data_IF_769977300714
#
_entry.id   IF_769977300714
#
_cell.length_a   1.000
_cell.length_b   1.000
_cell.length_c   1.000
_cell.angle_alpha   90.00
_cell.angle_beta   90.00
_cell.angle_gamma   90.00
#
_symmetry.space_group_name_H-M   'P 1'
#
loop_
_entity.id
_entity.type
_entity.pdbx_description
1 polymer ?
#
# COMPACT_ATOMS: atom_id res chain seq x y z
N UNK A 1 -39.70 -14.05 -18.94
CA UNK A 1 -38.29 -15.14 -19.18
C UNK A 1 -38.12 -13.84 -20.20
N UNK A 2 -36.91 -12.90 -20.49
CA UNK A 2 -35.66 -13.06 -21.28
C UNK A 2 -34.52 -12.41 -20.02
N UNK A 3 -33.72 -13.59 -19.76
CA UNK A 3 -32.54 -13.75 -19.94
C UNK A 3 -31.45 -12.41 -20.03
N UNK A 4 -30.92 -11.78 -19.23
CA UNK A 4 -30.21 -10.30 -19.53
C UNK A 4 -28.72 -10.53 -18.56
N UNK A 5 -27.62 -11.68 -19.00
CA UNK A 5 -26.22 -11.78 -18.38
C UNK A 5 -25.63 -10.66 -18.44
N UNK A 6 -25.41 -10.05 -16.70
CA UNK A 6 -24.56 -9.03 -17.05
C UNK A 6 -22.98 -9.54 -17.10
N UNK A 7 -22.84 -9.72 -18.19
CA UNK A 7 -20.92 -9.81 -18.72
C UNK A 7 -20.29 -8.58 -18.02
N UNK A 8 -20.14 -8.79 -17.14
CA UNK A 8 -18.96 -8.02 -16.46
C UNK A 8 -17.29 -8.33 -17.27
N UNK A 9 -17.59 -7.32 -18.35
CA UNK A 9 -16.10 -7.11 -18.96
C UNK A 9 -15.50 -6.54 -18.26
N UNK A 10 -14.21 -6.97 -17.52
CA UNK A 10 -13.08 -6.43 -17.16
C UNK A 10 -12.20 -5.90 -18.26
N UNK A 11 -12.68 -4.74 -18.95
CA UNK A 11 -11.66 -4.04 -19.69
C UNK A 11 -10.40 -3.71 -18.91
N UNK A 12 -9.32 -5.08 -19.18
CA UNK A 12 -7.89 -4.57 -18.88
C UNK A 12 -8.00 -2.63 -19.82
N UNK A 13 -7.94 -1.82 -19.14
CA UNK A 13 -7.60 -0.56 -19.52
C UNK A 13 -6.67 -0.66 -20.09
N UNK A 14 -6.82 -0.53 -21.60
CA UNK A 14 -5.35 -0.95 -22.43
C UNK A 14 -4.95 0.65 -22.47
N UNK A 15 -3.55 0.67 -21.99
CA UNK A 15 -3.44 1.75 -21.92
C UNK A 15 -3.25 2.71 -23.58
N UNK A 16 -3.47 3.16 -23.85
CA UNK A 16 -3.22 3.26 -25.67
C UNK A 16 -1.74 4.10 -25.67
N UNK A 17 -0.85 2.46 -26.12
CA UNK A 17 0.77 3.35 -26.46
C UNK A 17 1.00 4.20 -27.09
N UNK A 18 1.59 5.10 -26.15
CA UNK A 18 1.86 6.17 -26.62
C UNK A 18 2.91 6.19 -27.45
N UNK A 19 2.63 6.70 -28.76
CA UNK A 19 3.61 6.93 -30.06
C UNK A 19 4.72 8.17 -29.84
N UNK A 20 4.66 8.25 -28.42
CA UNK A 20 5.74 9.60 -28.45
C UNK A 20 6.90 8.85 -27.64
N UNK A 21 7.94 9.16 -29.15
CA UNK A 21 9.17 8.41 -29.17
C UNK A 21 10.41 8.78 -28.03
N UNK A 22 9.52 9.91 -26.78
CA UNK A 22 10.30 10.36 -25.66
C UNK A 22 9.77 10.06 -24.25
N UNK A 23 8.49 10.32 -24.56
CA UNK A 23 7.36 9.54 -23.46
C UNK A 23 7.48 8.14 -23.27
N UNK A 24 8.03 7.36 -24.03
CA UNK A 24 8.25 6.03 -24.30
C UNK A 24 9.61 5.00 -23.66
N UNK A 25 10.36 6.14 -23.24
CA UNK A 25 11.62 5.48 -22.49
C UNK A 25 10.80 5.72 -20.81
N UNK A 26 9.40 4.62 -21.01
CA UNK A 26 9.16 3.83 -19.93
C UNK A 26 9.55 4.42 -18.34
N UNK A 27 9.66 5.64 -17.77
CA UNK A 27 9.19 5.37 -16.16
C UNK A 27 8.22 5.95 -15.66
N UNK A 28 7.15 6.16 -16.20
CA UNK A 28 5.90 6.15 -15.91
C UNK A 28 5.07 4.90 -16.06
N UNK A 29 5.25 4.26 -16.89
CA UNK A 29 4.81 2.47 -16.80
C UNK A 29 5.89 1.84 -15.73
N UNK A 30 6.63 1.74 -15.87
CA UNK A 30 7.37 1.25 -15.23
C UNK A 30 7.24 1.26 -13.27
N UNK A 31 7.05 2.29 -13.01
CA UNK A 31 6.53 2.94 -12.35
C UNK A 31 4.97 2.74 -11.40
N UNK A 32 3.90 2.30 -12.42
CA UNK A 32 2.89 1.84 -12.42
C UNK A 32 2.97 0.47 -12.34
N UNK A 33 3.96 -0.21 -13.17
CA UNK A 33 3.69 -1.90 -12.27
C UNK A 33 4.23 -2.30 -11.47
N UNK A 34 5.25 -1.08 -11.17
CA UNK A 34 5.97 -1.54 -9.74
C UNK A 34 4.84 -1.55 -8.63
N UNK A 35 4.07 -0.17 -9.12
CA UNK A 35 2.69 0.01 -7.80
C UNK A 35 2.19 -0.84 -7.89
N UNK A 36 1.68 -1.68 -9.00
CA UNK A 36 0.58 -2.47 -9.40
C UNK A 36 1.18 -3.82 -8.46
N UNK A 37 2.30 -4.06 -9.01
CA UNK A 37 3.05 -5.04 -7.79
C UNK A 37 2.85 -5.24 -6.35
N UNK A 38 3.45 -3.91 -5.68
CA UNK A 38 3.31 -3.46 -4.46
C UNK A 38 2.19 -3.98 -3.77
N UNK A 39 0.96 -3.08 -4.60
CA UNK A 39 -0.27 -2.75 -4.17
C UNK A 39 -0.81 -4.17 -4.09
N UNK A 40 -0.73 -5.24 -4.75
CA UNK A 40 -1.35 -6.82 -5.07
C UNK A 40 -0.76 -7.50 -3.96
N UNK A 41 0.76 -7.35 -3.31
CA UNK A 41 1.37 -8.27 -2.75
C UNK A 41 1.24 -7.58 -0.96
N UNK A 42 0.45 -6.04 -1.02
CA UNK A 42 -0.02 -5.40 -0.03
C UNK A 42 -1.47 -6.24 0.36
N UNK A 43 -2.21 -6.18 -0.80
CA UNK A 43 -3.65 -6.87 -0.39
C UNK A 43 -3.88 -8.22 0.33
N UNK A 44 -3.04 -8.96 -0.75
CA UNK A 44 -2.28 -10.57 -0.30
C UNK A 44 -1.57 -10.47 1.32
N UNK A 45 -0.86 -10.03 1.83
CA UNK A 45 -0.41 -9.36 3.11
C UNK A 45 -1.72 -9.54 4.20
N UNK A 46 -2.50 -8.17 3.82
CA UNK A 46 -3.50 -7.87 4.40
C UNK A 46 -4.40 -9.27 4.79
N UNK A 47 -4.95 -9.92 3.62
CA UNK A 47 -5.54 -11.14 3.80
C UNK A 47 -4.82 -12.01 4.79
N UNK A 48 -3.89 -12.07 4.64
CA UNK A 48 -2.87 -13.45 5.41
C UNK A 48 -2.95 -13.00 6.83
N UNK A 49 -2.63 -11.97 7.30
CA UNK A 49 -2.84 -11.03 8.19
C UNK A 49 -3.92 -11.21 9.38
N UNK A 50 -5.53 -11.11 8.68
CA UNK A 50 -6.90 -10.99 8.78
C UNK A 50 -7.11 -12.77 9.19
N UNK A 51 -7.04 -13.37 8.51
CA UNK A 51 -6.89 -14.99 8.33
C UNK A 51 -6.48 -14.94 10.09
N UNK A 52 -4.90 -14.71 10.19
CA UNK A 52 -4.13 -15.34 10.95
C UNK A 52 -4.31 -14.61 12.27
N UNK A 53 -4.86 -13.25 12.43
CA UNK A 53 -5.54 -12.59 13.78
C UNK A 53 -7.22 -12.90 13.92
N UNK A 54 -7.82 -13.76 12.82
CA UNK A 54 -9.25 -14.00 13.00
C UNK A 54 -8.99 -15.16 13.78
N UNK A 55 -7.74 -16.23 13.72
CA UNK A 55 -7.59 -17.65 13.77
C UNK A 55 -7.21 -17.31 15.44
N UNK A 56 -6.31 -16.47 15.83
CA UNK A 56 -5.41 -16.01 17.06
C UNK A 56 -6.82 -15.69 17.88
N UNK A 57 -7.93 -14.85 17.47
CA UNK A 57 -8.67 -14.38 18.25
C UNK A 57 -9.62 -15.41 18.68
N UNK A 58 -10.33 -16.56 18.09
CA UNK A 58 -10.33 -17.77 18.40
C UNK A 58 -10.21 -18.72 19.32
N UNK A 59 -8.84 -18.52 19.36
CA UNK A 59 -8.20 -19.71 20.43
C UNK A 59 -8.33 -18.94 21.90
N UNK A 60 -8.75 -19.84 22.80
CA UNK A 60 -8.53 -19.85 23.91
C UNK A 60 -7.85 -20.07 24.58
N UNK A 61 -7.05 -19.64 25.40
CA UNK A 61 -5.56 -18.92 26.81
C UNK A 61 -5.68 -20.69 27.16
N UNK A 62 -6.17 -21.75 26.94
CA UNK A 62 -5.55 -22.64 27.58
C UNK A 62 -4.69 -23.20 26.59
N UNK A 63 -5.02 -23.68 24.77
CA UNK A 63 -4.64 -24.00 23.44
C UNK A 63 -3.32 -22.81 23.77
N UNK A 64 -3.01 -21.81 24.24
CA UNK A 64 -1.58 -21.22 23.85
C UNK A 64 -0.46 -21.96 24.25
N UNK A 65 -0.69 -23.00 25.11
CA UNK A 65 0.59 -23.68 25.85
C UNK A 65 0.97 -24.43 25.29
N UNK A 66 0.38 -25.03 24.58
CA UNK A 66 1.09 -26.14 22.87
C UNK A 66 0.71 -25.70 21.70
N UNK A 67 1.36 -24.60 21.88
CA UNK A 67 2.02 -24.18 20.43
C UNK A 67 2.52 -24.71 19.36
N UNK A 68 2.18 -25.21 18.23
CA UNK A 68 2.98 -25.87 17.50
C UNK A 68 3.87 -25.34 16.46
N UNK A 69 4.40 -25.77 15.61
CA UNK A 69 5.44 -25.05 14.57
C UNK A 69 4.71 -23.85 13.81
N UNK A 70 3.82 -24.28 13.06
CA UNK A 70 3.13 -23.83 12.17
C UNK A 70 2.61 -22.12 13.06
N UNK A 71 1.71 -22.32 14.41
CA UNK A 71 1.47 -21.14 15.17
C UNK A 71 2.24 -20.19 15.48
N UNK A 72 4.05 -20.94 15.69
CA UNK A 72 4.97 -20.11 16.06
C UNK A 72 5.72 -19.20 14.89
N UNK A 73 5.47 -19.80 13.45
CA UNK A 73 5.44 -19.18 12.24
C UNK A 73 4.26 -17.68 11.96
N UNK A 74 2.80 -18.72 12.06
CA UNK A 74 2.04 -17.25 12.02
C UNK A 74 2.28 -16.43 13.05
N UNK A 75 2.53 -16.68 14.35
CA UNK A 75 2.97 -15.48 15.32
C UNK A 75 4.31 -14.57 14.43
N UNK A 76 5.50 -14.83 14.32
CA UNK A 76 6.44 -14.27 13.41
C UNK A 76 5.77 -13.75 12.33
N UNK A 77 4.76 -13.98 11.20
CA UNK A 77 4.22 -13.30 10.33
C UNK A 77 3.35 -12.30 10.79
N UNK A 78 2.67 -12.49 11.93
CA UNK A 78 1.80 -11.46 12.12
C UNK A 78 2.76 -10.24 13.06
N UNK A 79 3.28 -10.48 13.67
CA UNK A 79 4.93 -9.59 14.04
C UNK A 79 5.49 -8.77 13.33
N UNK A 80 5.67 -9.36 12.31
CA UNK A 80 6.73 -8.46 10.91
C UNK A 80 5.95 -7.97 9.88
N UNK A 81 4.99 -9.11 8.94
CA UNK A 81 4.04 -8.36 8.55
C UNK A 81 3.63 -6.80 9.03
N UNK A 82 3.28 -6.43 9.80
CA UNK A 82 3.07 -5.08 9.55
C UNK A 82 3.74 -4.15 9.56
N UNK A 83 4.99 -4.34 9.78
CA UNK A 83 6.44 -3.54 9.85
C UNK A 83 6.63 -3.54 8.27
N UNK A 84 6.23 -4.38 7.55
CA UNK A 84 6.57 -4.60 6.02
C UNK A 84 5.65 -3.97 5.53
N UNK A 85 4.53 -3.75 5.53
CA UNK A 85 3.28 -3.46 4.94
C UNK A 85 3.51 -1.88 5.30
N UNK A 86 3.97 -1.72 6.62
CA UNK A 86 4.03 0.26 6.87
C UNK A 86 5.36 0.42 5.77
N UNK A 87 6.29 -0.68 5.50
CA UNK A 87 7.57 -0.04 4.91
C UNK A 87 7.27 0.40 3.45
N UNK A 88 5.80 -0.73 2.30
CA UNK A 88 5.75 -0.60 1.28
C UNK A 88 4.61 0.23 1.19
N UNK A 89 3.81 0.77 2.64
CA UNK A 89 2.94 2.12 2.12
C UNK A 89 3.69 3.44 1.68
N UNK A 90 5.27 3.07 2.36
CA UNK A 90 5.81 4.52 2.66
C UNK A 90 6.64 4.49 1.26
N UNK A 91 6.61 2.77 0.51
CA UNK A 91 7.80 3.37 -1.08
C UNK A 91 6.32 3.62 -1.60
N UNK A 92 5.07 3.06 -1.69
CA UNK A 92 3.69 3.64 -2.45
C UNK A 92 3.54 5.00 -2.30
N UNK A 93 3.62 5.53 -1.16
CA UNK A 93 4.01 6.96 -1.27
C UNK A 93 4.72 7.70 -1.66
N UNK A 94 6.03 7.39 -1.65
CA UNK A 94 7.23 7.44 -2.64
C UNK A 94 6.96 7.39 -4.43
N UNK A 95 6.55 6.35 -4.73
CA UNK A 95 6.22 5.77 -6.05
C UNK A 95 5.56 7.17 -6.32
N UNK A 96 4.17 7.86 -5.78
CA UNK A 96 2.95 8.06 -5.95
C UNK A 96 3.39 9.47 -5.93
N UNK A 97 4.25 9.90 -5.11
CA UNK A 97 4.80 11.12 -5.04
C UNK A 97 5.63 11.52 -6.10
N UNK A 98 6.60 10.69 -6.84
CA UNK A 98 7.20 10.75 -7.70
C UNK A 98 6.40 10.70 -9.22
N UNK A 99 5.27 10.14 -9.47
CA UNK A 99 4.43 10.05 -10.35
C UNK A 99 3.92 10.97 -10.79
N UNK A 100 3.29 11.97 -9.51
CA UNK A 100 3.11 13.56 -9.65
C UNK A 100 3.64 14.42 -9.92
N UNK A 101 5.19 14.21 -9.51
CA UNK A 101 6.26 15.22 -10.13
C UNK A 101 6.18 15.34 -11.52
N UNK A 102 6.92 13.62 -12.18
CA UNK A 102 6.54 14.10 -13.66
C UNK A 102 6.09 13.90 -14.49
N UNK A 103 4.05 13.99 -13.72
CA UNK A 103 3.30 14.38 -14.51
C UNK A 103 2.85 15.84 -14.46
N UNK A 104 2.99 16.74 -13.15
CA UNK A 104 2.77 18.08 -13.17
C UNK A 104 3.93 18.74 -13.38
N UNK A 105 4.93 18.68 -12.87
CA UNK A 105 6.29 19.21 -13.03
C UNK A 105 6.62 19.90 -14.45
N UNK A 106 6.75 19.17 -14.95
CA UNK A 106 7.26 19.61 -16.36
C UNK A 106 6.59 20.99 -17.20
N UNK A 107 5.32 21.00 -16.99
CA UNK A 107 4.51 22.54 -17.65
C UNK A 107 4.46 23.67 -16.73
N UNK A 108 5.38 23.59 -15.33
CA UNK A 108 5.53 24.97 -14.91
C UNK A 108 6.47 24.96 -14.60
N UNK A 109 7.98 24.33 -15.56
CA UNK A 109 9.18 24.93 -15.27
C UNK A 109 9.50 25.08 -16.86
N UNK A 110 8.39 24.82 -18.00
CA UNK A 110 8.65 24.86 -19.41
C UNK A 110 9.52 23.63 -19.81
N UNK A 111 9.66 22.81 -19.19
CA UNK A 111 10.22 21.62 -19.37
C UNK A 111 10.10 21.01 -21.01
N UNK A 112 10.16 21.43 -21.94
CA UNK A 112 10.06 20.60 -23.24
C UNK A 112 10.20 19.12 -23.60
N UNK A 113 11.44 18.58 -23.31
CA UNK A 113 11.18 16.95 -23.14
C UNK A 113 10.03 16.56 -22.60
N UNK A 114 9.31 17.20 -21.37
CA UNK A 114 8.18 16.21 -21.11
C UNK A 114 7.10 16.55 -20.77
N UNK A 115 6.75 17.74 -22.07
CA UNK A 115 5.01 18.40 -22.07
C UNK A 115 4.39 17.11 -22.32
N UNK A 116 4.74 15.99 -23.43
CA UNK A 116 3.40 15.44 -23.45
C UNK A 116 3.19 14.14 -22.74
N UNK A 117 3.62 14.63 -20.99
CA UNK A 117 3.20 13.58 -20.30
C UNK A 117 2.32 14.06 -19.56
N UNK A 118 1.69 15.57 -19.58
CA UNK A 118 0.70 16.41 -19.28
C UNK A 118 -0.40 16.31 -19.86
N UNK A 119 -0.14 16.01 -21.28
CA UNK A 119 -1.10 16.21 -21.79
C UNK A 119 -2.54 15.14 -21.73
N UNK A 120 -1.89 13.94 -21.29
CA UNK A 120 -2.55 12.44 -21.61
C UNK A 120 -3.35 12.58 -20.16
N UNK A 121 -4.82 12.89 -20.33
CA UNK A 121 -6.15 12.91 -19.32
C UNK A 121 -5.71 11.88 -18.11
N UNK A 122 -5.67 10.33 -18.87
CA UNK A 122 -5.64 8.90 -18.54
C UNK A 122 -4.42 8.73 -17.27
N UNK A 123 -3.12 9.28 -17.46
CA UNK A 123 -2.46 9.55 -16.42
C UNK A 123 -2.83 10.50 -15.75
N UNK A 124 -3.18 11.50 -16.00
CA UNK A 124 -3.62 12.37 -14.81
C UNK A 124 -4.43 11.87 -14.10
N UNK A 125 -5.63 11.25 -14.32
CA UNK A 125 -6.46 10.90 -13.65
C UNK A 125 -5.90 9.60 -12.69
N UNK A 126 -5.41 8.30 -13.71
CA UNK A 126 -4.30 7.10 -12.56
C UNK A 126 -3.71 7.71 -11.76
N UNK A 127 -2.71 9.29 -11.48
CA UNK A 127 -2.21 9.93 -10.86
C UNK A 127 -3.03 9.95 -9.77
N UNK A 128 -4.31 10.58 -9.39
CA UNK A 128 -5.26 10.66 -8.33
C UNK A 128 -5.89 9.87 -7.32
N UNK A 129 -6.16 8.61 -8.39
CA UNK A 129 -7.00 7.86 -7.32
C UNK A 129 -6.10 7.14 -6.77
N UNK A 130 -4.70 6.28 -7.02
CA UNK A 130 -4.02 5.68 -5.55
C UNK A 130 -3.58 6.75 -4.40
N UNK A 131 -3.46 7.90 -4.89
CA UNK A 131 -3.39 9.14 -3.81
C UNK A 131 -4.29 9.33 -2.86
N UNK A 132 -5.21 9.11 -3.34
CA UNK A 132 -6.92 9.53 -2.99
C UNK A 132 -7.28 8.01 -2.07
N UNK A 133 -6.83 6.70 -2.82
CA UNK A 133 -6.67 5.26 -2.24
C UNK A 133 -6.00 5.40 -0.60
N UNK A 134 -4.98 6.01 -0.65
CA UNK A 134 -3.72 6.17 0.29
C UNK A 134 -4.29 7.09 1.11
N UNK A 135 -4.87 7.82 0.90
CA UNK A 135 -5.00 9.24 1.92
C UNK A 135 -6.22 8.50 2.62
N UNK A 136 -7.14 7.25 1.82
CA UNK A 136 -8.45 7.15 2.75
C UNK A 136 -7.83 5.66 3.88
N UNK A 137 -6.67 4.91 3.14
CA UNK A 137 -6.36 4.23 3.93
C UNK A 137 -5.37 4.59 5.11
N UNK A 138 -4.66 5.58 5.26
CA UNK A 138 -3.98 6.26 5.72
C UNK A 138 -4.87 7.11 7.12
N UNK A 139 -6.21 7.22 6.75
CA UNK A 139 -7.23 7.80 7.97
C UNK A 139 -8.25 6.73 8.64
N UNK A 140 -8.39 5.82 7.68
CA UNK A 140 -9.10 4.21 7.88
C UNK A 140 -7.73 3.81 9.13
N UNK A 141 -6.54 3.50 8.94
CA UNK A 141 -5.36 3.52 10.19
C UNK A 141 -5.30 4.19 10.81
N UNK A 142 -5.87 5.81 11.01
CA UNK A 142 -5.48 6.55 12.14
C UNK A 142 -6.76 6.20 13.14
N UNK A 143 -8.10 6.39 12.43
CA UNK A 143 -9.13 6.21 13.11
C UNK A 143 -9.06 4.69 13.72
N UNK A 144 -8.62 3.46 13.26
CA UNK A 144 -8.86 1.87 13.65
C UNK A 144 -8.25 2.39 14.67
N UNK A 145 -6.49 2.77 14.68
CA UNK A 145 -6.05 3.08 15.80
C UNK A 145 -6.33 3.86 17.35
N UNK A 146 -7.41 4.82 17.28
CA UNK A 146 -8.18 5.78 18.09
C UNK A 146 -9.29 4.83 18.65
N UNK A 147 -9.99 3.76 17.62
CA UNK A 147 -11.11 3.39 18.16
C UNK A 147 -10.34 1.59 18.12
N UNK A 148 -9.65 1.04 18.13
CA UNK A 148 -9.40 -0.51 18.47
C UNK A 148 -8.25 -0.58 19.54
N UNK A 149 -8.38 -1.02 20.48
CA UNK A 149 -6.88 -1.60 21.35
C UNK A 149 -6.30 -2.66 20.58
N UNK A 150 -4.89 -2.31 20.60
CA UNK A 150 -3.72 -2.84 20.17
C UNK A 150 -3.81 -4.47 20.85
N UNK A 151 -4.35 -5.47 20.28
CA UNK A 151 -4.49 -6.68 20.79
C UNK A 151 -2.99 -6.77 21.29
N UNK A 152 -3.03 -7.34 22.74
CA UNK A 152 -1.60 -7.76 23.59
C UNK A 152 -0.46 -8.99 22.76
N UNK A 153 -1.11 -9.20 21.86
CA UNK A 153 0.49 -10.00 20.76
C UNK A 153 0.96 -8.88 19.69
N UNK A 154 0.33 -7.62 19.65
CA UNK A 154 0.95 -6.86 19.08
C UNK A 154 1.85 -5.73 19.94
N UNK A 155 1.44 -6.00 21.13
CA UNK A 155 2.51 -5.16 21.73
C UNK A 155 4.08 -5.09 21.80
N UNK A 156 4.63 -3.80 21.27
CA UNK A 156 6.00 -3.90 21.02
C UNK A 156 6.51 -2.87 22.59
N UNK A 157 7.23 -3.35 23.72
CA UNK A 157 7.65 -2.51 24.47
C UNK A 157 8.72 -1.02 23.97
N UNK A 158 8.34 0.26 24.81
CA UNK A 158 9.02 1.03 23.63
C UNK A 158 10.59 0.64 24.66
N UNK A 159 11.57 0.39 23.42
CA UNK A 159 13.16 0.75 23.61
C UNK A 159 13.52 1.78 23.01
N UNK A 160 14.66 2.28 24.19
CA UNK A 160 15.36 4.03 23.45
C UNK A 160 16.33 3.76 22.19
N UNK A 161 15.62 4.29 21.35
CA UNK A 161 16.21 4.38 20.28
C UNK A 161 17.13 5.95 19.83
N UNK A 162 17.90 5.47 19.44
CA UNK A 162 19.17 7.16 19.02
C UNK A 162 17.86 8.25 17.95
N UNK A 163 18.35 9.43 18.35
CA UNK A 163 17.07 10.41 17.88
C UNK A 163 16.47 10.42 16.52
N UNK A 164 17.55 10.35 15.65
CA UNK A 164 17.23 10.12 14.46
C UNK A 164 15.96 9.08 13.96
N UNK A 165 16.43 7.64 14.37
CA UNK A 165 15.46 6.68 14.42
C UNK A 165 13.92 6.77 15.34
N UNK A 166 14.04 7.49 15.97
CA UNK A 166 13.53 7.80 16.82
C UNK A 166 12.20 8.92 16.21
N UNK A 167 12.47 9.46 15.33
CA UNK A 167 11.47 10.60 14.31
C UNK A 167 10.83 9.17 13.46
N UNK A 168 11.75 8.60 12.67
CA UNK A 168 10.95 7.85 11.95
C UNK A 168 10.53 6.93 12.43
N UNK A 169 10.57 5.97 13.85
CA UNK A 169 9.73 5.09 14.64
C UNK A 169 8.36 5.72 14.78
N UNK A 170 8.35 6.98 15.53
CA UNK A 170 6.77 7.68 15.54
C UNK A 170 6.51 8.25 14.29
N UNK A 171 6.80 8.54 13.23
CA UNK A 171 5.89 8.39 11.67
C UNK A 171 5.36 6.77 11.59
N UNK A 172 6.76 6.09 11.53
CA UNK A 172 6.06 4.42 11.54
C UNK A 172 4.56 3.82 12.45
N UNK A 173 4.58 4.77 13.58
CA UNK A 173 4.03 4.22 14.92
C UNK A 173 2.72 4.77 14.44
N UNK A 174 2.52 5.94 13.07
CA UNK A 174 1.18 6.76 12.97
C UNK A 174 0.76 5.96 12.05
N UNK A 175 1.28 5.06 11.18
CA UNK A 175 1.00 4.73 10.15
C UNK A 175 -0.10 3.29 10.30
N UNK A 176 0.92 2.40 11.30
CA UNK A 176 -0.03 1.61 12.14
C UNK A 176 0.60 1.38 13.12
N UNK A 177 0.25 -0.06 13.75
CA UNK A 177 0.79 -0.98 15.25
C UNK A 177 1.85 -1.23 14.40
N UNK A 178 2.77 -1.21 15.32
CA UNK A 178 4.31 -2.31 15.31
C UNK A 178 4.26 -2.72 17.10
#
# INVERSE_FOLDING_TARGET
MHEGGQEVVIRSVAVPKLLCSHCALCHAELVLHISTIINFSQAGMALILAVALGYFGSLKEEKLIKMGLLTKLAGFFCKKLPTLENLADVASLALFSWLVIITYVPPIFDLEWMEDCFSNELLRVTCFIPLLLWLCRFLLGRCAKRYTRVPPQLYTPVRRLPVGLRHLNAFMRCLGPV
#
